data_IF_782545388575
#
_entry.id   IF_782545388575
#
_cell.length_a   1.000
_cell.length_b   1.000
_cell.length_c   1.000
_cell.angle_alpha   90.00
_cell.angle_beta   90.00
_cell.angle_gamma   90.00
#
_symmetry.space_group_name_H-M   'P 1'
#
loop_
_entity.id
_entity.type
_entity.pdbx_description
1 polymer ?
#
# COMPACT_ATOMS: atom_id res chain seq x y z
N UNK A 1 -12.43 -11.84 -1.79
CA UNK A 1 -11.95 -10.52 -2.23
C UNK A 1 -10.51 -10.52 -3.06
N UNK A 2 -9.98 -10.07 -3.95
CA UNK A 2 -9.37 -10.47 -4.60
C UNK A 2 -8.28 -9.35 -4.36
N UNK A 3 -7.23 -10.05 -4.54
CA UNK A 3 -5.76 -9.22 -4.25
C UNK A 3 -4.69 -8.95 -5.40
N UNK A 4 -5.20 -7.60 -5.72
CA UNK A 4 -4.34 -7.17 -6.94
C UNK A 4 -3.57 -6.32 -6.40
N UNK A 5 -2.04 -6.41 -7.49
CA UNK A 5 -1.12 -4.93 -7.05
C UNK A 5 -1.72 -3.97 -7.72
N UNK A 6 -1.75 -3.08 -6.17
CA UNK A 6 -1.93 -1.47 -7.15
C UNK A 6 -3.50 -1.22 -6.35
N UNK A 7 -3.75 -2.46 -5.83
CA UNK A 7 -5.01 -1.96 -4.78
C UNK A 7 -4.68 -1.54 -3.59
N UNK A 8 -5.60 -0.73 -2.92
CA UNK A 8 -5.65 0.02 -1.62
C UNK A 8 -6.16 -0.88 -0.98
N UNK A 9 -5.82 -1.25 0.30
CA UNK A 9 -6.38 -2.45 1.21
C UNK A 9 -6.53 -1.38 2.49
N UNK A 10 -7.28 -2.22 3.55
CA UNK A 10 -7.26 -2.10 4.70
C UNK A 10 -6.48 -3.10 5.44
N UNK A 11 -5.80 -2.84 6.18
CA UNK A 11 -4.85 -4.06 7.40
C UNK A 11 -5.12 -3.85 8.56
N UNK A 12 -5.25 -4.90 9.19
CA UNK A 12 -5.45 -5.07 10.58
C UNK A 12 -4.23 -6.00 11.21
N UNK A 13 -2.90 -4.61 11.65
CA UNK A 13 -1.59 -5.33 12.61
C UNK A 13 -2.22 -6.26 13.47
N UNK A 14 -1.80 -7.41 13.91
CA UNK A 14 -2.44 -8.04 15.35
C UNK A 14 -1.24 -7.41 16.22
N UNK A 15 -1.83 -6.97 16.93
CA UNK A 15 -0.69 -7.24 18.61
C UNK A 15 0.59 -6.24 18.86
N UNK A 16 0.89 -5.08 17.23
CA UNK A 16 1.94 -4.24 17.15
C UNK A 16 1.38 -2.99 17.51
N UNK A 17 0.68 -2.56 18.31
CA UNK A 17 0.61 -1.00 18.17
C UNK A 17 -1.14 -0.99 18.90
N UNK A 18 -2.12 -0.51 18.26
CA UNK A 18 -3.67 -0.29 18.74
C UNK A 18 -3.95 -1.74 18.09
N UNK A 19 -3.43 -2.00 17.03
CA UNK A 19 -4.54 -3.20 16.60
C UNK A 19 -5.30 -1.83 15.78
N UNK A 20 -5.44 -0.79 15.36
CA UNK A 20 -6.36 0.02 14.10
C UNK A 20 -6.01 -0.51 12.87
N UNK A 21 -7.12 -0.98 11.93
CA UNK A 21 -6.74 -0.78 10.71
C UNK A 21 -6.24 0.41 9.95
N UNK A 22 -5.43 -0.18 9.04
CA UNK A 22 -4.82 0.98 8.41
C UNK A 22 -4.88 0.82 7.36
N UNK A 23 -4.78 1.87 5.88
CA UNK A 23 -4.93 1.37 4.71
C UNK A 23 -3.06 1.20 3.96
N UNK A 24 -3.43 0.55 3.34
CA UNK A 24 -1.99 0.26 2.59
C UNK A 24 -1.96 -0.16 1.26
N UNK A 25 -0.95 -0.36 0.37
CA UNK A 25 -1.26 -0.54 -0.93
C UNK A 25 -0.31 -1.99 -1.52
N UNK A 26 -0.83 -2.63 -1.75
CA UNK A 26 -0.44 -3.94 -2.45
C UNK A 26 0.07 -3.89 -3.78
N UNK A 27 1.99 -3.58 -3.21
CA UNK A 27 3.07 -4.28 -3.99
C UNK A 27 3.62 -5.53 -4.67
N UNK A 28 2.95 -6.48 -4.21
CA UNK A 28 3.37 -7.44 -4.38
C UNK A 28 2.77 -8.28 -5.82
N UNK A 29 3.41 -8.61 -6.77
CA UNK A 29 3.52 -9.26 -8.07
C UNK A 29 2.26 -9.80 -8.11
N UNK A 30 1.23 -9.84 -8.97
CA UNK A 30 -0.12 -10.77 -9.37
C UNK A 30 0.24 -11.98 -9.93
N UNK A 31 1.59 -12.75 -9.81
CA UNK A 31 1.69 -13.85 -9.80
C UNK A 31 2.20 -14.50 -8.91
N UNK A 32 2.13 -13.73 -7.30
CA UNK A 32 2.13 -14.71 -6.37
C UNK A 32 0.64 -14.47 -5.41
N UNK A 33 0.30 -13.04 -6.14
CA UNK A 33 -1.18 -12.37 -5.33
C UNK A 33 -2.55 -13.75 -4.78
N UNK A 34 -2.25 -14.54 -5.33
CA UNK A 34 -3.45 -15.79 -5.55
C UNK A 34 -2.78 -17.14 -4.59
N UNK A 35 -1.95 -17.17 -4.70
CA UNK A 35 -1.20 -18.04 -3.56
C UNK A 35 -0.46 -18.01 -2.31
N UNK A 36 0.01 -17.00 -2.26
CA UNK A 36 1.17 -16.95 -1.24
C UNK A 36 0.33 -16.60 0.27
N UNK A 37 1.42 -17.16 1.16
CA UNK A 37 0.47 -16.56 2.48
C UNK A 37 0.86 -15.49 3.06
N UNK A 38 1.82 -14.30 2.33
CA UNK A 38 1.62 -13.05 2.91
C UNK A 38 1.64 -12.53 2.04
N UNK A 39 1.34 -10.89 2.19
CA UNK A 39 1.39 -10.52 0.91
C UNK A 39 2.54 -8.57 1.37
N UNK A 40 3.33 -8.17 0.31
CA UNK A 40 3.66 -7.29 0.58
C UNK A 40 3.26 -6.04 0.17
N UNK A 41 3.18 -5.11 1.22
CA UNK A 41 2.35 -4.07 0.86
C UNK A 41 3.54 -2.53 1.40
N UNK A 42 2.86 -1.78 1.38
CA UNK A 42 3.47 -0.55 1.65
C UNK A 42 2.43 0.43 2.11
N UNK A 43 2.53 0.61 3.83
CA UNK A 43 1.52 1.49 4.52
C UNK A 43 1.22 2.82 3.63
N UNK A 44 0.47 3.23 3.72
CA UNK A 44 -0.31 4.27 3.36
C UNK A 44 -0.67 5.58 4.61
N UNK A 45 -0.31 6.59 4.54
CA UNK A 45 -0.41 7.57 5.67
C UNK A 45 -1.28 8.94 5.51
N UNK A 46 -1.93 9.51 6.36
CA UNK A 46 -2.03 11.15 6.21
C UNK A 46 -1.27 12.24 6.73
N UNK A 47 -0.59 11.50 7.73
CA UNK A 47 0.92 11.84 7.78
C UNK A 47 1.66 12.66 6.77
N UNK A 48 1.55 13.58 6.23
CA UNK A 48 2.53 13.89 4.65
C UNK A 48 3.06 14.98 4.72
N UNK A 49 4.91 14.43 4.46
CA UNK A 49 5.85 15.40 4.48
C UNK A 49 6.79 14.91 3.12
N UNK A 50 7.42 16.19 3.58
CA UNK A 50 8.21 16.55 1.52
C UNK A 50 9.35 15.59 1.86
N UNK A 51 9.19 14.46 1.07
CA UNK A 51 10.48 13.74 0.71
C UNK A 51 10.40 12.67 -0.37
N UNK A 52 9.89 13.07 -1.80
CA UNK A 52 9.88 12.76 -2.88
C UNK A 52 10.42 11.25 -3.43
N UNK A 53 11.38 11.12 -2.71
CA UNK A 53 12.43 9.96 -3.59
C UNK A 53 11.66 8.82 -2.52
N UNK A 54 10.91 8.46 -1.42
CA UNK A 54 10.85 7.73 -0.71
C UNK A 54 8.64 7.38 -0.17
N UNK A 55 7.85 8.87 -0.44
CA UNK A 55 6.60 9.42 0.02
C UNK A 55 6.15 9.68 -1.15
N UNK A 56 4.94 8.84 -1.80
CA UNK A 56 4.07 9.00 -2.99
C UNK A 56 2.94 9.34 -2.59
N UNK A 57 2.75 10.58 -3.45
CA UNK A 57 1.18 11.01 -2.92
C UNK A 57 0.09 10.35 -3.76
N UNK A 58 -1.35 10.37 -3.16
CA UNK A 58 -1.98 9.63 -3.34
C UNK A 58 -3.59 10.62 -3.15
N UNK A 59 -4.23 11.08 -4.39
CA UNK A 59 -5.59 12.18 -3.45
C UNK A 59 -6.38 10.83 -3.26
N UNK A 60 -7.59 11.65 -2.30
CA UNK A 60 -8.57 10.93 -1.64
C UNK A 60 -9.85 11.06 -3.00
N UNK A 61 -10.67 9.77 -3.08
CA UNK A 61 -11.41 9.67 -3.91
C UNK A 61 -12.37 8.63 -3.74
N UNK A 62 -13.11 8.73 -4.91
CA UNK A 62 -13.87 7.28 -5.31
C UNK A 62 -12.99 6.03 -5.43
N UNK A 63 -11.56 6.46 -6.57
CA UNK A 63 -10.90 5.15 -6.85
C UNK A 63 -10.13 4.79 -5.89
N UNK A 64 -9.56 5.36 -5.08
CA UNK A 64 -8.89 5.08 -4.05
C UNK A 64 -9.73 4.69 -2.57
N UNK A 65 -10.57 5.19 -2.82
CA UNK A 65 -11.15 4.86 -1.54
C UNK A 65 -10.53 5.65 0.12
N UNK A 66 -9.76 6.16 -0.55
CA UNK A 66 -8.98 7.48 0.69
C UNK A 66 -10.16 8.74 1.47
N UNK A 67 -10.20 9.15 2.01
CA UNK A 67 -10.96 10.14 2.67
C UNK A 67 -10.27 11.40 2.46
N UNK A 68 -9.02 11.25 2.56
CA UNK A 68 -8.07 11.91 3.09
C UNK A 68 -6.57 11.92 1.88
N UNK A 69 -6.10 13.58 1.48
CA UNK A 69 -5.29 13.71 0.84
C UNK A 69 -3.73 12.93 1.65
N UNK A 70 -2.81 11.61 1.53
CA UNK A 70 -1.65 10.86 2.04
C UNK A 70 -1.00 10.46 1.13
N UNK A 71 0.03 9.64 1.82
CA UNK A 71 1.30 9.12 1.13
C UNK A 71 1.25 8.09 1.20
N UNK A 72 2.18 7.33 0.26
CA UNK A 72 2.16 5.70 0.49
C UNK A 72 3.55 5.94 0.90
N UNK A 73 3.73 5.26 2.13
CA UNK A 73 5.30 5.23 2.85
C UNK A 73 5.81 4.05 2.02
N UNK A 74 7.02 3.85 0.69
CA UNK A 74 7.44 2.85 0.53
C UNK A 74 9.07 2.42 0.92
N UNK A 75 9.81 3.39 1.71
CA UNK A 75 10.53 3.01 2.81
C UNK A 75 9.55 2.19 4.08
N UNK A 76 8.53 1.81 4.16
CA UNK A 76 8.09 0.91 5.13
C UNK A 76 7.57 -0.08 4.45
N UNK A 77 8.16 -0.50 3.33
CA UNK A 77 7.59 -1.79 2.54
C UNK A 77 7.74 -3.13 3.13
N UNK A 78 6.72 -3.75 3.73
CA UNK A 78 6.85 -4.85 4.90
C UNK A 78 5.77 -6.10 3.80
N UNK A 79 5.94 -7.28 4.58
CA UNK A 79 5.06 -8.64 4.15
C UNK A 79 3.75 -8.70 5.43
N UNK A 80 2.51 -8.92 5.26
CA UNK A 80 2.02 -9.41 5.89
C UNK A 80 1.16 -10.43 6.05
N UNK A 81 0.27 -11.17 6.67
CA UNK A 81 0.00 -12.47 6.40
C UNK A 81 -1.76 -11.52 5.62
N UNK A 82 -1.84 -12.64 5.29
CA UNK A 82 -2.90 -12.59 3.98
C UNK A 82 -3.93 -12.19 4.91
N UNK A 83 -4.29 -13.03 5.92
CA UNK A 83 -5.30 -12.84 6.28
C UNK A 83 -5.55 -11.68 7.23
N UNK A 84 -4.19 -10.88 7.38
CA UNK A 84 -4.45 -9.78 7.87
C UNK A 84 -4.98 -8.55 7.30
N UNK A 85 -5.32 -8.46 5.89
CA UNK A 85 -5.94 -7.90 4.54
C UNK A 85 -7.41 -7.79 4.78
N UNK A 86 -8.09 -6.67 5.43
CA UNK A 86 -9.32 -7.06 5.90
C UNK A 86 -10.22 -6.85 4.57
N UNK A 87 -9.80 -6.06 3.85
CA UNK A 87 -10.70 -5.96 2.03
C UNK A 87 -10.26 -5.15 1.42
N UNK A 88 -10.17 -4.73 0.12
CA UNK A 88 -9.80 -3.73 -1.03
C UNK A 88 -11.08 -2.33 -0.95
N UNK A 89 -10.53 -1.22 -0.73
CA UNK A 89 -10.89 -0.19 -0.86
C UNK A 89 -10.97 0.37 -2.05
N UNK A 90 -9.87 0.27 -2.65
CA UNK A 90 -9.81 0.92 -4.20
C UNK A 90 -8.52 0.70 -4.79
N UNK A 91 -8.48 1.31 -5.65
CA UNK A 91 -7.08 0.94 -6.80
C UNK A 91 -6.03 2.83 -6.37
N UNK A 92 -5.01 2.43 -6.86
CA UNK A 92 -4.60 3.58 -7.44
C UNK A 92 -4.60 3.39 -8.61
N UNK A 93 -4.14 4.61 -9.83
CA UNK A 93 -4.37 4.73 -11.06
C UNK A 93 -3.04 4.60 -11.56
N UNK A 94 -2.66 4.30 -12.81
CA UNK A 94 -1.37 3.70 -13.68
C UNK A 94 -0.18 4.78 -13.61
N UNK A 95 -0.67 6.17 -12.98
CA UNK A 95 0.51 7.06 -13.41
C UNK A 95 1.24 7.13 -12.00
N UNK A 96 0.26 7.13 -10.66
CA UNK A 96 0.39 6.77 -9.20
C UNK A 96 1.17 5.21 -9.33
N UNK A 97 0.94 4.19 -9.96
CA UNK A 97 1.69 3.06 -9.48
C UNK A 97 3.00 3.14 -10.26
N UNK A 98 3.10 3.46 -11.52
CA UNK A 98 4.25 3.92 -11.92
C UNK A 98 5.23 4.70 -11.02
N UNK A 99 4.55 5.55 -10.44
CA UNK A 99 5.51 6.66 -9.75
C UNK A 99 6.25 5.98 -8.04
N UNK A 100 5.28 4.66 -7.79
CA UNK A 100 5.35 3.77 -6.67
C UNK A 100 6.44 3.27 -7.00
N UNK A 101 6.59 2.29 -8.70
CA UNK A 101 7.35 1.63 -9.04
C UNK A 101 8.57 2.40 -9.15
N UNK A 102 8.94 3.37 -9.73
CA UNK A 102 10.27 3.71 -9.62
C UNK A 102 10.51 4.18 -7.88
N UNK A 103 9.73 4.38 -7.37
CA UNK A 103 10.32 5.44 -5.88
C UNK A 103 10.82 3.56 -5.11
N UNK A 104 9.93 2.12 -5.48
CA UNK A 104 10.58 1.09 -4.94
C UNK A 104 11.81 1.07 -5.73
N UNK A 105 12.20 1.05 -6.84
CA UNK A 105 13.56 0.93 -7.20
C UNK A 105 14.60 1.46 -6.77
N UNK A 106 14.19 2.89 -6.48
CA UNK A 106 15.17 3.62 -6.04
C UNK A 106 15.62 3.19 -4.49
N UNK A 107 14.94 2.84 -3.59
CA UNK A 107 14.42 2.96 -2.39
C UNK A 107 15.67 1.03 -2.31
N UNK A 108 15.21 -0.23 -2.81
CA UNK A 108 15.44 -1.25 -2.88
C UNK A 108 16.87 -1.10 -3.60
N UNK A 109 17.28 -0.59 -4.24
CA UNK A 109 18.44 -0.30 -5.14
C UNK A 109 18.49 -1.05 -6.15
N UNK A 110 17.03 -1.44 -7.18
CA UNK A 110 16.79 -2.08 -8.27
C UNK A 110 17.10 -1.25 -9.72
#
# INVERSE_FOLDING_TARGET
>A
MEITRGAVVIVSARGAYTGKPRPALVVQADSFNPTHASVTICPITTACIDAPLFRVNVPPGERTGLKAASQVMVDKIVSVPRTSIVRAVGRCDEATSHVVDDALRNWLGL
#
